data_IF_928779097728
#
_entry.id   IF_928779097728
#
_cell.length_a   1.000
_cell.length_b   1.000
_cell.length_c   1.000
_cell.angle_alpha   90.00
_cell.angle_beta   90.00
_cell.angle_gamma   90.00
#
_symmetry.space_group_name_H-M   'P 1'
#
loop_
_entity.id
_entity.type
_entity.pdbx_description
1 polymer ?
#
# COMPACT_ATOMS: atom_id res chain seq x y z
N UNK A 1 -0.37 -17.07 16.87
CA UNK A 1 0.66 -16.33 17.43
C UNK A 1 1.75 -16.08 17.19
N UNK A 2 2.60 -15.02 16.74
CA UNK A 2 4.61 -15.21 17.37
C UNK A 2 4.79 -14.98 18.03
N UNK A 3 4.10 -15.44 19.50
CA UNK A 3 4.73 -14.91 20.88
C UNK A 3 5.31 -16.07 22.14
N UNK A 4 5.56 -17.05 21.09
CA UNK A 4 6.17 -18.24 21.98
C UNK A 4 7.91 -18.08 21.83
N UNK A 5 8.66 -18.47 22.66
CA UNK A 5 10.19 -18.17 23.17
C UNK A 5 11.10 -18.33 21.79
N UNK A 6 10.58 -19.48 20.81
CA UNK A 6 11.34 -20.04 19.36
C UNK A 6 11.13 -18.37 18.79
N UNK A 7 10.23 -17.72 18.96
CA UNK A 7 10.08 -16.45 17.69
C UNK A 7 11.07 -15.13 18.45
N UNK A 8 11.62 -15.30 19.59
CA UNK A 8 12.66 -13.81 19.91
C UNK A 8 13.70 -14.43 19.10
N UNK A 9 14.03 -12.69 19.15
CA UNK A 9 15.01 -12.32 17.83
C UNK A 9 15.01 -12.92 16.44
N UNK A 10 13.42 -13.36 15.94
CA UNK A 10 13.11 -13.12 14.58
C UNK A 10 12.83 -12.14 14.08
N UNK A 11 12.98 -11.97 12.49
CA UNK A 11 12.35 -11.21 12.19
C UNK A 11 11.66 -12.21 10.77
N UNK A 12 9.82 -11.98 10.81
CA UNK A 12 9.02 -12.19 10.12
C UNK A 12 8.58 -11.63 8.58
N UNK A 13 8.93 -11.45 7.33
CA UNK A 13 8.12 -10.99 6.50
C UNK A 13 6.30 -11.68 6.75
N UNK A 14 5.97 -10.72 6.85
CA UNK A 14 3.90 -11.00 6.83
C UNK A 14 3.74 -10.20 5.62
N UNK A 15 2.09 -11.20 5.02
CA UNK A 15 1.51 -10.34 4.05
C UNK A 15 0.52 -11.40 4.03
N UNK A 16 -0.49 -11.05 3.29
CA UNK A 16 -1.80 -11.17 2.61
C UNK A 16 -1.43 -12.68 1.91
N UNK A 17 -2.45 -13.28 1.57
CA UNK A 17 -2.42 -14.76 0.72
C UNK A 17 -1.94 -14.52 -0.32
N UNK A 18 -2.58 -13.25 -0.95
CA UNK A 18 -2.47 -13.02 -2.01
C UNK A 18 -1.56 -11.35 -2.88
N UNK A 19 -1.81 -11.10 -3.59
CA UNK A 19 -0.83 -9.88 -3.90
C UNK A 19 -2.22 -9.51 -5.17
N UNK A 20 -3.18 -7.98 -4.66
CA UNK A 20 -3.70 -7.58 -5.79
C UNK A 20 -3.58 -6.24 -5.23
N UNK A 21 -4.22 -5.55 -6.77
CA UNK A 21 -3.81 -4.16 -6.94
C UNK A 21 -4.89 -3.58 -6.20
N UNK A 22 -4.55 -2.31 -6.42
CA UNK A 22 -5.56 -1.58 -5.74
C UNK A 22 -6.81 -1.46 -5.99
N UNK A 23 -6.96 -1.83 -7.76
CA UNK A 23 -8.14 -1.51 -8.20
C UNK A 23 -9.18 -2.67 -7.81
N UNK A 24 -8.42 -4.14 -7.94
CA UNK A 24 -8.58 -5.22 -7.25
C UNK A 24 -9.08 -5.43 -5.94
N UNK A 25 -8.52 -4.03 -4.92
CA UNK A 25 -8.95 -3.91 -3.34
C UNK A 25 -10.87 -3.45 -3.72
N UNK A 26 -10.51 -2.28 -4.39
CA UNK A 26 -11.72 -1.53 -4.79
C UNK A 26 -12.85 -2.51 -5.42
N UNK A 27 -12.74 -3.46 -6.12
CA UNK A 27 -13.44 -4.36 -7.11
C UNK A 27 -14.26 -5.60 -5.47
N UNK A 28 -13.37 -5.80 -4.56
CA UNK A 28 -13.82 -6.81 -3.91
C UNK A 28 -14.43 -5.71 -2.58
N UNK A 29 -14.10 -4.65 -2.17
CA UNK A 29 -14.78 -3.96 -1.46
C UNK A 29 -16.32 -3.54 -2.42
N UNK A 30 -16.44 -3.48 -3.51
CA UNK A 30 -17.58 -3.36 -4.21
C UNK A 30 -18.51 -4.51 -4.03
N UNK A 31 -17.85 -5.20 -4.48
CA UNK A 31 -18.53 -6.99 -3.91
C UNK A 31 -19.37 -6.96 -2.89
N UNK A 32 -18.61 -6.99 -1.63
CA UNK A 32 -19.37 -6.76 -0.23
C UNK A 32 -20.21 -5.50 -0.28
N UNK A 33 -19.79 -4.66 -0.61
CA UNK A 33 -21.02 -3.21 -0.22
C UNK A 33 -22.63 -3.72 -1.10
N UNK A 34 -22.21 -4.45 -2.37
CA UNK A 34 -23.44 -4.23 -3.23
C UNK A 34 -23.36 -3.70 -4.18
N UNK A 35 -22.49 -2.52 -4.03
CA UNK A 35 -22.49 -0.92 -5.35
C UNK A 35 -20.51 -1.19 -6.01
N UNK A 36 -20.44 -0.29 -7.13
CA UNK A 36 -19.86 -0.38 -8.35
C UNK A 36 -18.57 0.64 -7.41
N UNK A 37 -17.19 0.18 -6.72
CA UNK A 37 -16.55 1.61 -6.16
C UNK A 37 -15.24 1.70 -7.13
N UNK A 38 -15.18 3.01 -7.55
CA UNK A 38 -14.05 3.05 -8.83
C UNK A 38 -12.93 3.45 -7.89
N UNK A 39 -11.74 3.12 -9.04
CA UNK A 39 -10.48 3.71 -8.05
C UNK A 39 -10.00 4.41 -9.17
N UNK A 40 -9.75 5.67 -8.93
CA UNK A 40 -9.60 6.94 -9.81
C UNK A 40 -8.09 7.75 -9.61
N UNK A 41 -7.40 7.29 -10.52
CA UNK A 41 -5.97 8.17 -10.07
C UNK A 41 -6.02 9.83 -9.87
N UNK A 42 -4.98 10.02 -9.03
CA UNK A 42 -4.43 11.52 -8.69
C UNK A 42 -3.75 11.94 -9.11
N UNK A 43 -3.08 12.90 -9.27
CA UNK A 43 -1.85 13.77 -9.51
C UNK A 43 -0.85 14.08 -8.38
N UNK A 44 0.66 13.39 -8.39
CA UNK A 44 1.10 13.80 -7.02
C UNK A 44 0.65 14.98 -6.17
N UNK A 45 0.86 16.12 -6.62
CA UNK A 45 0.17 17.57 -5.81
C UNK A 45 -0.97 17.21 -5.37
N UNK A 46 -1.97 16.45 -5.83
CA UNK A 46 -2.96 16.50 -5.33
C UNK A 46 -3.38 15.23 -4.12
N UNK A 47 -2.22 14.45 -4.28
CA UNK A 47 -1.86 13.83 -2.90
C UNK A 47 -1.42 14.14 -2.11
N UNK A 48 -0.69 14.76 -2.51
CA UNK A 48 0.63 15.71 -1.01
C UNK A 48 0.32 15.72 0.24
N UNK A 49 -1.05 16.88 -0.23
CA UNK A 49 -1.30 17.81 1.14
C UNK A 49 -2.08 16.75 2.03
N UNK A 50 -3.14 15.94 1.34
CA UNK A 50 -3.68 14.84 2.20
C UNK A 50 -2.51 14.04 3.29
N UNK A 51 -1.72 12.75 1.90
CA UNK A 51 -0.82 12.14 2.75
C UNK A 51 0.17 13.48 3.99
N UNK A 52 0.57 14.01 3.69
CA UNK A 52 1.61 15.15 4.73
C UNK A 52 1.13 15.20 5.45
N UNK A 53 -0.13 15.58 5.77
CA UNK A 53 -0.81 15.95 6.92
C UNK A 53 -1.07 14.43 7.99
N UNK A 54 -1.25 13.01 7.44
CA UNK A 54 -1.26 12.15 7.69
C UNK A 54 -0.09 11.05 8.20
N UNK A 55 0.78 11.03 7.48
CA UNK A 55 2.25 11.17 8.09
C UNK A 55 3.53 11.89 8.12
N UNK A 56 3.72 13.03 7.79
CA UNK A 56 4.17 13.87 7.74
C UNK A 56 5.11 14.38 6.30
N UNK A 57 5.53 14.98 5.81
CA UNK A 57 5.99 15.49 4.62
C UNK A 57 6.88 14.29 4.12
N UNK A 58 7.83 14.14 4.77
CA UNK A 58 9.28 13.57 4.26
C UNK A 58 9.15 11.99 4.05
N UNK A 59 7.54 11.74 4.33
CA UNK A 59 7.49 10.13 4.40
C UNK A 59 6.22 10.14 3.54
N UNK A 60 5.68 10.79 2.97
CA UNK A 60 4.61 11.39 1.98
C UNK A 60 5.49 11.59 0.28
N UNK A 61 6.56 12.27 0.94
CA UNK A 61 7.65 12.20 -0.35
C UNK A 61 7.57 10.90 -0.58
N UNK A 62 8.50 10.41 -0.02
CA UNK A 62 9.08 9.11 -0.30
C UNK A 62 8.42 7.79 -0.43
N UNK A 63 6.73 7.98 -0.12
CA UNK A 63 5.97 7.20 -0.58
C UNK A 63 5.27 7.30 -1.63
N UNK A 64 5.12 8.47 -2.17
CA UNK A 64 4.65 9.06 -3.39
C UNK A 64 5.84 8.87 -4.46
N UNK A 65 6.92 9.21 -4.22
CA UNK A 65 7.95 8.67 -5.09
C UNK A 65 7.89 6.78 -5.45
N UNK A 66 7.87 6.21 -4.29
CA UNK A 66 7.50 4.94 -4.61
C UNK A 66 6.01 4.26 -5.49
N UNK A 67 5.03 4.59 -4.89
CA UNK A 67 3.71 4.68 -5.37
C UNK A 67 3.27 5.82 -6.33
N UNK A 68 3.79 6.78 -6.83
CA UNK A 68 3.38 7.79 -7.37
C UNK A 68 4.23 8.11 -8.92
N UNK A 69 5.59 7.24 -8.91
CA UNK A 69 5.89 7.54 -10.07
C UNK A 69 5.73 6.28 -11.15
N UNK A 70 7.14 6.43 -12.24
CA UNK A 70 6.69 4.67 -13.03
C UNK A 70 7.17 3.99 -12.23
N UNK A 71 6.66 2.52 -12.54
CA UNK A 71 7.28 1.49 -12.28
C UNK A 71 8.80 1.38 -12.00
N UNK A 72 9.22 1.13 -10.94
CA UNK A 72 11.24 1.12 -11.31
C UNK A 72 11.47 -0.03 -11.08
N UNK A 73 12.81 -0.29 -11.63
CA UNK A 73 13.65 -2.23 -10.85
C UNK A 73 13.39 -2.73 -9.69
N UNK A 74 13.47 -1.45 -8.16
CA UNK A 74 13.32 -1.49 -7.07
C UNK A 74 11.85 -2.13 -6.88
N UNK A 75 11.16 -1.33 -7.12
CA UNK A 75 9.46 -1.85 -6.90
C UNK A 75 9.19 -3.40 -7.26
N UNK A 76 9.72 -3.49 -8.52
CA UNK A 76 9.52 -5.00 -9.24
C UNK A 76 10.21 -5.82 -8.10
N UNK A 77 11.69 -5.96 -7.58
CA UNK A 77 12.36 -6.61 -6.09
C UNK A 77 11.99 -6.59 -5.09
N UNK A 78 10.28 -5.73 -4.98
CA UNK A 78 9.97 -6.38 -3.50
C UNK A 78 8.66 -7.58 -3.99
N UNK A 79 9.13 -8.53 -3.10
CA UNK A 79 8.60 -9.98 -2.74
C UNK A 79 7.61 -9.93 -1.91
#
# INVERSE_FOLDING_TARGET
>A
ALTGPDHRGRTYPLTGPERITPRQQAGELGRVLGREVACVGIGREAAFGPMAAMMGAEVADSVLDLMGGDVNDELLAVH
#
